data_IF_700376150893
#
_entry.id   IF_700376150893
#
_cell.length_a   1.000
_cell.length_b   1.000
_cell.length_c   1.000
_cell.angle_alpha   90.00
_cell.angle_beta   90.00
_cell.angle_gamma   90.00
#
_symmetry.space_group_name_H-M   'P 1'
#
loop_
_entity.id
_entity.type
_entity.pdbx_description
1 polymer ?
#
# COMPACT_ATOMS: atom_id res chain seq x y z
N UNK A 1 0.19 -4.86 24.26
CA UNK A 1 0.81 -3.59 24.17
C UNK A 1 1.76 -3.72 22.85
N UNK A 2 1.80 -3.84 21.58
CA UNK A 2 3.09 -4.47 20.82
C UNK A 2 3.54 -2.78 20.53
N UNK A 3 4.56 -2.87 20.87
CA UNK A 3 5.65 -1.26 20.22
C UNK A 3 5.52 -1.16 19.09
N UNK A 4 4.73 -0.93 18.59
CA UNK A 4 4.81 -0.21 16.81
C UNK A 4 6.38 0.57 16.84
N UNK A 5 7.44 -0.63 16.57
CA UNK A 5 8.95 -0.34 15.88
C UNK A 5 8.38 0.35 14.73
N UNK A 6 9.03 1.62 14.75
CA UNK A 6 8.73 2.75 13.10
C UNK A 6 9.52 1.98 12.18
N UNK A 7 8.50 1.91 11.57
CA UNK A 7 9.24 1.16 9.98
C UNK A 7 10.96 1.48 9.25
N UNK A 8 10.90 2.42 9.68
CA UNK A 8 12.57 3.11 9.26
C UNK A 8 13.39 2.47 10.21
N UNK A 9 12.97 1.95 11.68
CA UNK A 9 14.28 1.42 12.45
C UNK A 9 14.32 -0.28 11.52
N UNK A 10 13.11 -1.00 11.32
CA UNK A 10 13.17 -2.25 10.62
C UNK A 10 14.03 -2.06 9.35
N UNK A 11 13.84 -1.12 8.61
CA UNK A 11 14.50 -0.32 7.16
C UNK A 11 15.92 -0.50 7.24
N UNK A 12 16.55 0.20 8.43
CA UNK A 12 17.84 0.54 9.00
C UNK A 12 18.53 -0.67 9.20
N UNK A 13 18.34 -1.98 9.95
CA UNK A 13 18.74 -2.93 10.14
C UNK A 13 19.23 -4.00 8.52
N UNK A 14 18.71 -3.69 7.55
CA UNK A 14 19.02 -4.20 6.53
C UNK A 14 19.50 -2.97 5.05
N UNK A 15 20.83 -3.08 5.50
CA UNK A 15 21.67 -2.78 4.54
C UNK A 15 20.99 -2.76 2.87
N UNK A 16 20.90 -3.51 2.77
CA UNK A 16 20.35 -4.19 1.42
C UNK A 16 19.11 -3.28 1.04
N UNK A 17 17.90 -2.96 1.78
CA UNK A 17 17.11 -2.17 1.54
C UNK A 17 17.02 -0.92 1.55
N UNK A 18 18.63 0.01 2.17
CA UNK A 18 18.32 1.35 2.52
C UNK A 18 19.46 1.76 0.96
N UNK A 19 20.26 0.44 0.16
CA UNK A 19 20.95 0.62 -0.57
C UNK A 19 19.89 0.42 -2.31
N UNK A 20 18.93 0.02 -1.79
CA UNK A 20 17.70 -0.30 -3.06
C UNK A 20 16.91 0.92 -2.81
N UNK A 21 16.45 1.38 -2.17
CA UNK A 21 15.99 2.99 -1.79
C UNK A 21 16.48 3.95 -2.28
N UNK A 22 17.67 4.00 -1.74
CA UNK A 22 18.18 5.19 -2.50
C UNK A 22 19.01 4.93 -4.24
N UNK A 23 18.77 3.57 -4.70
CA UNK A 23 19.05 3.39 -6.24
C UNK A 23 17.72 4.20 -6.55
N UNK A 24 16.49 3.34 -6.45
CA UNK A 24 15.07 4.12 -6.58
C UNK A 24 14.81 5.56 -6.50
N UNK A 25 15.50 6.16 -5.27
CA UNK A 25 15.27 7.64 -5.23
C UNK A 25 16.15 8.35 -6.34
N UNK A 26 17.47 8.28 -6.51
CA UNK A 26 18.16 8.31 -7.54
C UNK A 26 17.36 8.16 -8.98
N UNK A 27 16.92 7.17 -9.60
CA UNK A 27 16.35 7.17 -10.83
C UNK A 27 14.82 8.25 -10.31
N UNK A 28 14.57 8.95 -9.57
CA UNK A 28 13.63 9.63 -9.36
C UNK A 28 12.24 9.60 -9.08
N UNK A 29 12.21 8.52 -8.54
CA UNK A 29 10.81 7.81 -7.80
C UNK A 29 10.11 9.18 -6.54
N UNK A 30 9.22 9.27 -7.24
CA UNK A 30 7.99 9.99 -6.27
C UNK A 30 8.72 10.35 -4.22
N UNK A 31 8.87 10.80 -3.07
CA UNK A 31 8.94 10.50 -1.87
C UNK A 31 8.12 10.06 -1.52
N UNK A 32 6.23 9.88 -2.31
CA UNK A 32 5.45 9.03 -1.58
C UNK A 32 5.41 7.11 -2.27
N UNK A 33 6.05 7.20 -3.51
CA UNK A 33 5.84 5.68 -3.66
C UNK A 33 7.27 5.04 -3.08
N UNK A 34 8.57 5.86 -2.60
CA UNK A 34 9.69 5.15 -1.64
C UNK A 34 9.18 4.85 -0.40
N UNK A 35 8.56 5.70 -0.04
CA UNK A 35 7.82 5.69 1.62
C UNK A 35 6.63 4.36 1.61
N UNK A 36 5.74 4.17 0.44
CA UNK A 36 4.67 2.81 0.53
C UNK A 36 5.89 1.85 -0.01
N UNK A 37 6.63 1.37 -0.55
CA UNK A 37 7.02 0.70 -1.09
C UNK A 37 8.21 0.10 0.69
N UNK A 38 8.88 1.13 1.09
CA UNK A 38 9.19 0.65 2.76
C UNK A 38 8.87 0.69 3.18
N UNK A 39 7.38 1.01 3.82
CA UNK A 39 6.13 0.61 4.17
C UNK A 39 6.19 -1.14 4.02
N UNK A 40 5.53 -1.26 2.89
CA UNK A 40 5.45 -2.49 2.37
C UNK A 40 6.49 -3.73 2.58
N UNK A 41 7.53 -3.24 2.77
CA UNK A 41 8.99 -4.36 2.63
C UNK A 41 9.02 -4.00 4.07
N UNK A 42 9.10 -3.35 5.18
CA UNK A 42 9.30 -3.19 6.40
C UNK A 42 8.39 -4.28 7.21
N UNK A 43 7.02 -4.23 6.85
CA UNK A 43 6.07 -5.07 7.04
C UNK A 43 6.61 -6.87 6.71
N UNK A 44 6.75 -6.80 5.50
CA UNK A 44 7.27 -8.16 5.21
C UNK A 44 8.53 -8.90 6.02
N UNK A 45 9.71 -8.22 6.64
CA UNK A 45 11.05 -8.34 6.81
C UNK A 45 10.44 -8.63 8.70
N UNK A 46 9.77 -8.06 8.85
CA UNK A 46 9.04 -8.14 10.77
C UNK A 46 8.53 -9.46 10.39
N UNK A 47 8.03 -9.72 9.47
CA UNK A 47 7.52 -11.49 9.44
C UNK A 47 8.49 -12.28 9.48
N UNK A 48 9.52 -12.09 8.44
CA UNK A 48 10.86 -12.82 8.49
C UNK A 48 11.45 -13.30 9.77
N UNK A 49 11.59 -11.77 10.54
CA UNK A 49 12.32 -11.73 11.79
C UNK A 49 11.28 -12.50 12.95
N UNK A 50 10.57 -12.19 13.14
CA UNK A 50 8.84 -13.24 13.80
C UNK A 50 9.34 -14.23 13.70
N UNK A 51 9.25 -15.00 12.71
CA UNK A 51 9.34 -16.53 12.24
C UNK A 51 10.94 -16.96 12.16
N UNK A 52 11.89 -16.38 12.49
CA UNK A 52 13.23 -16.61 12.74
C UNK A 52 14.13 -16.89 10.95
N UNK A 53 13.40 -16.04 10.26
CA UNK A 53 13.83 -16.26 8.72
C UNK A 53 14.60 -15.17 8.57
N UNK A 54 16.21 -15.79 7.98
CA UNK A 54 16.65 -14.77 6.91
C UNK A 54 16.08 -14.61 6.08
N UNK A 55 15.56 -12.94 5.45
CA UNK A 55 15.03 -12.66 4.41
C UNK A 55 15.79 -12.67 3.09
N UNK A 56 17.20 -12.75 3.32
CA UNK A 56 18.13 -12.65 1.71
C UNK A 56 18.12 -14.02 1.19
N UNK A 57 17.84 -15.50 2.06
CA UNK A 57 18.08 -16.55 1.86
C UNK A 57 16.46 -17.65 1.86
N UNK A 58 15.52 -16.91 2.07
CA UNK A 58 13.85 -17.27 2.58
C UNK A 58 13.85 -17.90 1.15
N UNK A 59 12.98 -19.44 0.84
CA UNK A 59 12.41 -20.04 -0.04
C UNK A 59 10.95 -19.70 -0.31
N UNK A 60 10.47 -19.34 -1.44
CA UNK A 60 9.07 -19.52 -1.82
C UNK A 60 7.85 -20.07 -1.17
N UNK A 61 8.32 -21.51 -0.62
CA UNK A 61 7.32 -21.69 -0.02
C UNK A 61 6.96 -20.39 1.68
N UNK A 62 7.98 -20.42 2.25
CA UNK A 62 7.83 -19.14 3.39
C UNK A 62 7.34 -17.92 3.08
N UNK A 63 7.79 -17.56 1.40
CA UNK A 63 7.16 -16.21 0.97
C UNK A 63 5.45 -16.81 0.90
N UNK A 64 4.98 -17.44 0.54
CA UNK A 64 3.42 -17.55 0.58
C UNK A 64 2.99 -17.95 1.81
N UNK A 65 3.69 -18.66 2.98
CA UNK A 65 2.79 -18.29 4.14
C UNK A 65 2.66 -17.00 4.78
N UNK A 66 3.78 -16.03 4.58
CA UNK A 66 3.45 -14.38 4.37
C UNK A 66 2.23 -14.19 3.61
N UNK A 67 2.02 -14.68 2.55
CA UNK A 67 1.41 -13.67 1.89
C UNK A 67 -0.12 -14.35 2.42
N UNK A 68 -0.50 -15.79 2.69
CA UNK A 68 -1.48 -16.09 3.03
C UNK A 68 -2.22 -15.19 4.14
N UNK A 69 -1.71 -14.91 5.15
CA UNK A 69 -1.81 -14.26 6.67
C UNK A 69 -2.80 -12.56 5.83
N UNK A 70 -2.02 -12.24 4.89
CA UNK A 70 -2.82 -10.91 3.95
C UNK A 70 -3.65 -11.29 3.29
N UNK A 71 -4.33 -12.50 3.19
CA UNK A 71 -5.52 -12.35 2.27
C UNK A 71 -6.71 -12.33 3.24
N UNK A 72 -7.85 -11.95 2.06
CA UNK A 72 -9.21 -11.65 3.07
C UNK A 72 -9.36 -13.14 3.76
N UNK A 73 -10.31 -12.48 5.17
CA UNK A 73 -10.54 -13.13 5.92
C UNK A 73 -9.50 -14.15 7.00
N UNK A 74 -8.26 -13.51 7.05
CA UNK A 74 -7.38 -14.00 7.90
C UNK A 74 -7.09 -12.74 8.92
N UNK A 75 -6.27 -12.80 10.20
CA UNK A 75 -6.14 -11.57 11.03
C UNK A 75 -5.72 -10.21 10.65
N UNK A 76 -4.56 -10.61 9.91
CA UNK A 76 -3.90 -9.37 8.65
C UNK A 76 -4.53 -9.18 7.53
N UNK A 77 -5.67 -9.14 7.43
CA UNK A 77 -5.91 -9.36 6.13
C UNK A 77 -5.87 -7.46 5.18
N UNK A 78 -5.67 -7.47 4.22
CA UNK A 78 -5.43 -5.77 3.58
C UNK A 78 -6.27 -6.24 2.75
N UNK A 79 -6.42 -4.48 2.28
CA UNK A 79 -7.37 -4.46 0.61
C UNK A 79 -6.21 -4.99 -0.63
N UNK A 80 -6.69 -5.86 -2.00
CA UNK A 80 -6.23 -6.21 -3.13
C UNK A 80 -5.10 -5.48 -3.49
N UNK A 81 -5.39 -3.90 -3.52
CA UNK A 81 -4.39 -3.09 -4.21
C UNK A 81 -3.21 -2.98 -3.30
N UNK A 82 -3.65 -2.70 -1.69
CA UNK A 82 -2.35 -3.22 -0.39
C UNK A 82 -1.62 -4.16 -0.98
N UNK A 83 -2.11 -5.59 -0.86
CA UNK A 83 -1.10 -7.16 -0.72
C UNK A 83 -0.49 -6.33 -2.54
N UNK A 84 -0.64 -6.10 -3.60
CA UNK A 84 0.14 -6.09 -4.61
C UNK A 84 0.88 -4.78 -4.69
N UNK A 85 1.13 -3.92 -3.91
CA UNK A 85 1.79 -3.01 -3.91
C UNK A 85 2.58 -3.30 -2.92
N UNK A 86 2.35 -4.55 -1.77
CA UNK A 86 3.45 -4.65 -0.93
C UNK A 86 4.63 -6.02 -1.40
N UNK A 87 3.52 -6.70 -2.40
CA UNK A 87 4.17 -7.59 -3.52
C UNK A 87 5.15 -7.17 -4.54
N UNK A 88 4.91 -5.72 -4.84
CA UNK A 88 5.44 -5.06 -5.91
C UNK A 88 7.19 -4.75 -5.53
N UNK A 89 7.28 -4.13 -4.20
CA UNK A 89 7.82 -3.71 -3.63
C UNK A 89 8.77 -4.82 -3.31
N UNK A 90 8.67 -5.70 -2.47
CA UNK A 90 8.97 -7.18 -2.51
C UNK A 90 9.88 -7.99 -3.29
N UNK A 91 9.05 -7.92 -4.58
CA UNK A 91 9.28 -8.34 -5.79
C UNK A 91 10.82 -7.56 -6.76
N UNK A 92 10.85 -6.33 -6.29
CA UNK A 92 11.87 -5.38 -6.71
C UNK A 92 13.27 -5.46 -6.02
N UNK A 93 12.81 -5.49 -4.31
CA UNK A 93 14.14 -5.79 -3.43
C UNK A 93 14.80 -7.20 -4.02
N UNK A 94 13.83 -8.10 -3.98
CA UNK A 94 14.62 -9.63 -3.92
C UNK A 94 15.25 -9.46 -5.72
N UNK A 95 14.88 -8.81 -6.78
CA UNK A 95 15.44 -8.65 -7.71
C UNK A 95 16.82 -7.72 -8.00
N UNK A 96 16.90 -6.56 -6.87
CA UNK A 96 18.33 -5.61 -6.48
C UNK A 96 19.21 -6.95 -5.87
N UNK A 97 18.69 -7.74 -4.95
CA UNK A 97 19.40 -8.57 -4.67
C UNK A 97 19.62 -9.28 -5.15
N UNK A 98 19.15 -10.03 -6.05
CA UNK A 98 19.63 -10.90 -7.18
C UNK A 98 20.62 -10.45 -8.16
N UNK A 99 20.51 -9.18 -8.78
CA UNK A 99 21.17 -7.70 -9.37
C UNK A 99 22.96 -8.09 -8.27
N UNK A 100 22.93 -7.83 -7.15
CA UNK A 100 23.92 -7.97 -6.31
C UNK A 100 24.52 -8.76 -5.88
N UNK A 101 24.00 -9.78 -6.74
CA UNK A 101 24.07 -11.52 -6.42
C UNK A 101 24.18 -12.10 -4.94
N UNK A 102 23.46 -11.42 -4.28
CA UNK A 102 22.98 -12.22 -2.79
C UNK A 102 22.20 -12.73 -2.45
N UNK A 103 21.24 -13.17 -3.38
CA UNK A 103 20.46 -13.90 -3.94
C UNK A 103 20.48 -14.36 -5.01
N UNK A 104 20.12 -16.11 -5.23
CA UNK A 104 20.54 -16.76 -6.54
C UNK A 104 19.29 -16.56 -7.46
N UNK A 105 18.03 -16.69 -6.92
CA UNK A 105 16.81 -16.09 -7.58
C UNK A 105 15.80 -15.74 -7.00
N UNK A 106 14.78 -14.88 -7.53
CA UNK A 106 13.65 -13.58 -6.98
C UNK A 106 13.05 -15.07 -6.18
N UNK A 107 12.57 -15.01 -5.05
CA UNK A 107 11.88 -16.35 -4.57
C UNK A 107 10.35 -15.45 -4.61
N UNK A 108 10.00 -14.44 -5.27
CA UNK A 108 8.65 -14.35 -5.20
C UNK A 108 8.13 -14.11 -7.08
N UNK A 109 7.77 -15.07 -7.85
CA UNK A 109 7.39 -15.35 -8.73
C UNK A 109 6.57 -14.57 -9.77
N UNK A 110 6.81 -14.01 -11.00
CA UNK A 110 6.08 -12.68 -11.18
C UNK A 110 4.90 -14.16 -12.28
N UNK A 111 3.33 -13.64 -12.26
CA UNK A 111 2.87 -13.70 -12.79
C UNK A 111 2.67 -13.54 -14.59
N UNK A 112 3.09 -14.77 -15.67
CA UNK A 112 3.06 -14.74 -16.85
C UNK A 112 2.45 -14.13 -17.58
N UNK A 113 2.51 -13.18 -18.29
CA UNK A 113 1.70 -12.06 -18.81
C UNK A 113 1.81 -12.54 -20.56
N UNK A 114 2.57 -13.51 -21.11
CA UNK A 114 2.75 -14.45 -22.49
C UNK A 114 3.61 -15.67 -22.17
N UNK A 115 2.75 -15.75 -23.96
CA UNK A 115 3.39 -17.16 -24.35
C UNK A 115 4.57 -17.66 -24.33
N UNK A 116 5.49 -16.70 -24.64
CA UNK A 116 7.01 -16.68 -24.65
C UNK A 116 7.93 -16.60 -23.86
N UNK A 117 7.53 -16.61 -22.31
CA UNK A 117 8.06 -16.53 -21.04
C UNK A 117 7.71 -17.69 -20.09
N UNK A 118 8.08 -19.23 -20.69
CA UNK A 118 7.53 -20.37 -19.89
C UNK A 118 8.44 -20.50 -19.06
N UNK A 119 8.39 -20.58 -17.51
CA UNK A 119 9.45 -21.08 -16.46
C UNK A 119 8.97 -23.13 -16.66
N UNK A 120 10.03 -23.39 -17.21
CA UNK A 120 9.82 -25.19 -17.63
C UNK A 120 9.53 -25.38 -16.19
N UNK A 121 8.06 -25.91 -16.27
CA UNK A 121 8.03 -26.79 -14.84
C UNK A 121 7.04 -26.45 -13.95
N UNK A 122 6.36 -25.23 -13.67
CA UNK A 122 4.69 -24.75 -13.04
C UNK A 122 4.19 -24.32 -13.54
N UNK A 123 3.12 -24.83 -14.14
CA UNK A 123 2.02 -24.48 -14.87
C UNK A 123 0.81 -23.91 -13.97
N UNK A 124 0.76 -23.82 -12.56
CA UNK A 124 0.53 -23.22 -12.00
C UNK A 124 0.54 -21.67 -11.34
N UNK A 125 1.63 -20.98 -12.16
CA UNK A 125 1.93 -19.35 -12.26
C UNK A 125 1.73 -18.93 -13.63
N UNK A 126 0.84 -19.34 -13.79
CA UNK A 126 0.55 -18.60 -15.23
C UNK A 126 -0.69 -17.24 -14.56
N UNK A 127 -1.35 -17.77 -13.71
CA UNK A 127 -1.55 -16.68 -13.11
C UNK A 127 -0.92 -16.25 -11.57
N UNK A 128 -0.36 -14.49 -11.53
CA UNK A 128 0.31 -14.18 -10.96
C UNK A 128 0.30 -14.83 -9.55
N UNK A 129 0.43 -14.96 -8.13
CA UNK A 129 0.51 -15.31 -6.97
C UNK A 129 -0.22 -15.04 -6.33
N UNK A 130 -1.54 -13.81 -6.07
CA UNK A 130 -2.18 -13.48 -6.19
C UNK A 130 -3.61 -12.58 -7.01
N UNK A 131 -4.79 -13.29 -7.33
CA UNK A 131 -5.62 -12.51 -8.68
C UNK A 131 -5.43 -11.10 -7.87
N UNK A 132 -5.13 -10.16 -9.10
CA UNK A 132 -5.94 -8.81 -9.22
C UNK A 132 -7.30 -8.51 -9.63
N UNK A 133 -7.83 -8.26 -8.46
CA UNK A 133 -9.08 -7.78 -8.17
C UNK A 133 -9.52 -6.50 -8.70
N UNK A 134 -10.24 -5.55 -10.08
CA UNK A 134 -10.56 -4.18 -10.25
C UNK A 134 -11.97 -4.20 -9.58
N UNK A 135 -11.64 -3.35 -8.04
CA UNK A 135 -13.33 -3.02 -7.87
C UNK A 135 -13.52 -1.67 -8.70
N UNK A 136 -14.64 -1.56 -9.65
CA UNK A 136 -15.17 -0.72 -10.40
C UNK A 136 -15.37 0.62 -9.72
N UNK A 137 -14.69 1.33 -10.09
CA UNK A 137 -14.89 3.05 -9.58
C UNK A 137 -16.66 2.84 -9.24
N UNK A 138 -17.23 3.45 -8.14
CA UNK A 138 -18.68 3.46 -7.82
C UNK A 138 -18.54 5.25 -8.96
N UNK A 139 -19.31 5.25 -9.88
CA UNK A 139 -19.49 6.23 -10.62
C UNK A 139 -21.00 7.12 -9.92
N UNK A 140 -20.77 8.51 -9.57
CA UNK A 140 -21.89 9.11 -9.27
C UNK A 140 -22.87 9.22 -10.02
N UNK A 141 -24.39 9.17 -9.67
CA UNK A 141 -25.29 9.06 -10.33
C UNK A 141 -25.65 10.63 -10.72
N UNK A 142 -26.83 11.19 -11.65
CA UNK A 142 -26.34 12.24 -12.41
C UNK A 142 -27.32 13.05 -11.16
N UNK A 143 -28.21 12.69 -10.58
CA UNK A 143 -28.40 13.75 -8.98
C UNK A 143 -27.42 14.10 -8.11
N UNK A 144 -26.55 12.79 -7.61
CA UNK A 144 -25.14 12.92 -6.90
C UNK A 144 -24.20 14.15 -7.36
N UNK A 145 -24.56 13.83 -8.96
CA UNK A 145 -23.17 14.78 -10.07
C UNK A 145 -23.96 16.42 -9.49
N UNK A 146 -25.41 16.56 -9.90
CA UNK A 146 -26.00 18.16 -9.79
C UNK A 146 -25.93 18.09 -8.52
N UNK A 147 -25.48 17.44 -7.57
CA UNK A 147 -25.62 18.45 -5.95
C UNK A 147 -23.90 18.57 -6.00
N UNK A 148 -23.08 17.93 -6.43
CA UNK A 148 -21.73 17.90 -6.16
C UNK A 148 -21.42 19.29 -7.25
N UNK A 149 -21.58 19.51 -8.15
CA UNK A 149 -21.92 20.84 -8.66
C UNK A 149 -22.69 22.02 -8.61
N UNK A 150 -23.86 21.86 -7.72
CA UNK A 150 -24.46 23.16 -6.60
C UNK A 150 -23.94 23.55 -5.63
N UNK A 151 -22.75 22.53 -5.13
CA UNK A 151 -22.04 22.96 -3.85
C UNK A 151 -20.40 23.86 -4.52
N UNK A 152 -20.04 22.94 -5.39
CA UNK A 152 -19.01 23.97 -6.17
C UNK A 152 -18.78 25.14 -6.51
N UNK A 153 -20.52 24.89 -7.21
CA UNK A 153 -21.01 26.87 -7.60
C UNK A 153 -20.85 27.60 -6.53
N UNK A 154 -21.28 27.00 -5.45
CA UNK A 154 -21.25 28.13 -4.50
C UNK A 154 -20.12 28.27 -3.99
N UNK A 155 -19.12 27.27 -3.76
CA UNK A 155 -17.67 27.88 -3.07
C UNK A 155 -16.79 28.97 -4.22
N UNK A 156 -17.04 29.94 -3.22
CA UNK A 156 -16.65 31.00 -4.14
C UNK A 156 -15.02 31.20 -4.17
N UNK A 157 -14.25 30.38 -4.92
CA UNK A 157 -12.42 30.44 -5.18
C UNK A 157 -12.06 29.72 -6.47
N UNK A 158 -11.37 29.51 -7.56
CA UNK A 158 -10.91 28.99 -7.94
C UNK A 158 -10.10 27.65 -7.87
N UNK A 159 -10.22 27.12 -6.78
CA UNK A 159 -9.59 26.30 -5.96
C UNK A 159 -11.04 25.53 -5.05
N UNK A 160 -11.09 23.91 -5.48
CA UNK A 160 -12.02 23.35 -4.96
C UNK A 160 -11.39 22.69 -3.52
N UNK A 161 -11.79 23.35 -2.36
CA UNK A 161 -10.82 23.66 -1.36
C UNK A 161 -10.92 21.82 -0.80
N UNK A 162 -10.30 21.43 -0.39
CA UNK A 162 -9.94 20.02 0.28
C UNK A 162 -11.37 20.16 1.68
N UNK A 163 -11.64 20.70 1.83
CA UNK A 163 -12.80 20.57 2.56
C UNK A 163 -14.09 20.75 2.43
N UNK A 164 -14.25 20.81 1.23
CA UNK A 164 -15.84 21.11 0.15
C UNK A 164 -15.52 19.56 -0.15
N UNK A 165 -14.83 18.89 -0.58
CA UNK A 165 -14.92 17.80 -0.31
C UNK A 165 -15.02 16.76 0.87
N UNK A 166 -14.16 16.82 1.74
CA UNK A 166 -14.92 16.26 2.89
C UNK A 166 -15.99 15.85 3.55
N UNK A 167 -17.02 18.00 3.09
CA UNK A 167 -18.18 17.80 3.32
C UNK A 167 -19.33 17.40 2.23
N UNK A 168 -19.17 16.78 1.09
CA UNK A 168 -19.63 16.19 0.04
C UNK A 168 -19.73 14.97 0.77
N UNK A 169 -18.54 14.25 0.97
CA UNK A 169 -18.06 12.67 1.23
C UNK A 169 -18.99 12.40 2.70
N UNK A 170 -19.15 13.53 3.50
CA UNK A 170 -19.85 13.34 4.66
C UNK A 170 -21.14 13.46 5.17
N UNK A 171 -21.82 13.90 3.75
CA UNK A 171 -23.00 14.22 3.82
C UNK A 171 -23.73 13.55 2.78
N UNK A 172 -23.08 12.94 1.95
CA UNK A 172 -23.84 12.05 1.11
C UNK A 172 -24.09 10.71 1.72
N UNK A 173 -25.10 9.90 1.78
CA UNK A 173 -25.64 8.96 2.94
C UNK A 173 -24.54 7.65 3.18
N UNK A 174 -24.64 7.24 3.79
CA UNK A 174 -23.22 6.38 4.47
C UNK A 174 -23.22 5.22 3.17
N UNK A 175 -23.85 4.73 2.83
CA UNK A 175 -24.01 3.49 1.48
C UNK A 175 -23.76 4.01 -0.01
N UNK A 176 -23.49 5.18 -0.09
CA UNK A 176 -23.13 5.90 -1.58
C UNK A 176 -21.99 6.45 -1.59
N UNK A 177 -20.66 6.08 -0.96
CA UNK A 177 -19.12 5.78 -0.75
C UNK A 177 -18.88 5.06 0.07
N UNK A 178 -18.09 4.10 0.46
CA UNK A 178 -17.93 2.87 1.22
C UNK A 178 -16.78 3.71 1.84
N UNK A 179 -17.50 4.50 2.94
CA UNK A 179 -16.26 5.71 3.69
C UNK A 179 -15.20 5.35 4.43
N UNK A 180 -15.50 3.80 4.80
CA UNK A 180 -14.73 3.18 5.86
C UNK A 180 -13.47 3.26 5.15
N UNK A 181 -13.51 2.46 3.89
CA UNK A 181 -12.48 1.95 3.10
C UNK A 181 -11.70 3.78 2.75
N UNK A 182 -12.29 4.84 2.23
CA UNK A 182 -11.42 6.03 1.93
C UNK A 182 -10.69 6.77 3.11
N UNK A 183 -11.48 6.46 4.53
CA UNK A 183 -10.36 6.48 5.67
C UNK A 183 -9.64 6.01 5.92
N UNK A 184 -9.46 4.57 5.56
CA UNK A 184 -8.08 3.78 6.18
C UNK A 184 -7.45 3.80 4.56
N UNK A 185 -7.85 4.19 3.66
CA UNK A 185 -6.62 4.04 2.18
C UNK A 185 -5.94 5.40 2.50
N UNK A 186 -6.46 6.73 3.02
CA UNK A 186 -5.75 8.02 2.89
C UNK A 186 -4.90 7.77 3.87
N UNK A 187 -5.14 7.39 5.60
CA UNK A 187 -4.33 7.10 6.44
C UNK A 187 -3.31 6.46 5.81
N UNK A 188 -3.19 5.38 5.92
CA UNK A 188 -2.10 4.46 5.12
C UNK A 188 -1.61 5.19 3.75
N UNK A 189 -1.93 6.13 3.43
CA UNK A 189 -1.45 6.36 1.91
C UNK A 189 -0.04 7.73 2.59
N UNK A 190 -0.89 8.20 3.74
CA UNK A 190 -0.36 9.79 4.26
C UNK A 190 0.03 10.20 5.17
N UNK A 191 0.53 8.61 6.02
CA UNK A 191 1.23 8.68 7.03
C UNK A 191 0.77 9.35 8.52
N UNK A 192 0.31 8.87 9.70
CA UNK A 192 -0.23 9.27 10.83
C UNK A 192 0.14 10.60 11.13
N UNK A 193 1.32 10.73 10.47
CA UNK A 193 1.93 12.06 11.59
C UNK A 193 1.68 13.18 10.75
N UNK A 194 1.20 13.48 9.17
CA UNK A 194 0.85 14.70 8.56
C UNK A 194 -0.62 14.53 8.30
N UNK A 195 -1.52 13.92 9.33
CA UNK A 195 -2.90 14.27 9.63
C UNK A 195 -2.63 14.60 10.78
N UNK A 196 -1.73 14.25 11.91
CA UNK A 196 -2.10 15.36 13.08
C UNK A 196 -1.13 16.40 13.22
N UNK A 197 0.03 16.95 12.15
CA UNK A 197 1.03 18.46 11.80
C UNK A 197 0.19 19.33 10.83
N UNK A 198 -1.01 18.81 10.17
CA UNK A 198 -2.09 19.37 9.58
C UNK A 198 -3.78 19.70 10.10
N UNK A 199 -3.86 18.70 11.24
CA UNK A 199 -5.30 19.02 12.67
C UNK A 199 -4.71 20.07 13.57
N UNK A 200 -4.11 21.65 12.75
CA UNK A 200 -3.47 22.02 14.11
C UNK A 200 -4.53 23.38 14.57
N UNK A 201 -5.02 22.61 15.89
CA UNK A 201 -5.45 23.64 16.97
C UNK A 201 -7.10 24.03 16.56
N UNK A 202 -8.02 22.78 16.68
CA UNK A 202 -9.76 23.22 17.29
C UNK A 202 -9.19 23.19 18.70
N UNK A 203 -9.02 23.96 19.14
CA UNK A 203 -8.78 23.77 20.49
C UNK A 203 -10.36 23.36 21.33
N UNK A 204 -10.53 22.46 22.45
CA UNK A 204 -11.48 22.54 23.23
C UNK A 204 -11.92 23.50 23.73
N UNK A 205 -13.27 23.79 23.47
CA UNK A 205 -14.05 24.69 24.71
C UNK A 205 -15.32 23.21 24.63
N UNK A 206 -15.93 23.59 26.40
CA UNK A 206 -16.86 22.26 26.86
C UNK A 206 -17.97 23.09 26.10
N UNK A 207 -18.76 22.67 26.03
CA UNK A 207 -20.22 23.03 25.74
C UNK A 207 -21.14 23.75 26.97
N UNK A 208 -21.72 24.80 26.68
CA UNK A 208 -22.02 25.54 27.07
C UNK A 208 -23.59 26.23 25.63
#
# INVERSE_FOLDING_TARGET
MASTVSYEHVLHRYLSVQEWLTLLDNLGRAPATLDAYGRGLAHYLLHCEASGLEAESITFEQVTLYIRRLLPGQENAVANSTLHQRLAAIRMWYDHLVFQGRCAQNPVPRGQHGRLCQVPGHSGFVRGLVPRLLKLPDIPTDEQWRYFLSIAARSSSRVVCYSDIEHFVSNVPAGAFGAVEVKTTLQDAVGEQVVQSRVGTLNNQPWQ
#
